data_IF_767315551219
#
_entry.id   IF_767315551219
#
_cell.length_a   1.000
_cell.length_b   1.000
_cell.length_c   1.000
_cell.angle_alpha   90.00
_cell.angle_beta   90.00
_cell.angle_gamma   90.00
#
_symmetry.space_group_name_H-M   'P 1'
#
loop_
_entity.id
_entity.type
_entity.pdbx_description
1 polymer ?
#
# COMPACT_ATOMS: atom_id res chain seq x y z
N UNK A 1 -2.40 -12.89 14.85
CA UNK A 1 -2.60 -11.86 13.83
C UNK A 1 -1.18 -11.34 12.81
N UNK A 2 -1.61 -11.10 11.84
CA UNK A 2 -0.42 -10.94 10.60
C UNK A 2 -1.61 -10.54 9.05
N UNK A 3 -2.67 -10.58 9.75
CA UNK A 3 -3.33 -10.36 8.43
C UNK A 3 -3.26 -9.32 8.35
N UNK A 4 -3.72 -8.17 8.80
CA UNK A 4 -3.56 -6.44 8.92
C UNK A 4 -2.44 -6.10 7.49
N UNK A 5 -1.14 -7.40 7.68
CA UNK A 5 0.35 -6.80 7.39
C UNK A 5 -0.33 -6.93 5.91
N UNK A 6 -0.32 -8.91 5.75
CA UNK A 6 -0.83 -8.70 4.29
C UNK A 6 -1.28 -8.31 3.81
N UNK A 7 -3.15 -7.99 4.15
CA UNK A 7 -3.99 -6.94 3.29
C UNK A 7 -3.54 -5.74 2.90
N UNK A 8 -2.49 -4.92 3.79
CA UNK A 8 -1.69 -3.72 3.31
C UNK A 8 -0.52 -4.00 2.17
N UNK A 9 -0.24 -5.13 2.47
CA UNK A 9 0.69 -5.37 1.02
C UNK A 9 0.20 -5.79 -0.32
N UNK A 10 -0.84 -6.52 -0.19
CA UNK A 10 -1.69 -6.52 -1.34
C UNK A 10 -2.19 -5.60 -1.93
N UNK A 11 -2.78 -4.33 -0.74
CA UNK A 11 -3.12 -2.90 -1.40
C UNK A 11 -2.52 -2.23 -1.89
N UNK A 12 -0.76 -2.33 -1.22
CA UNK A 12 0.52 -1.57 -2.05
C UNK A 12 0.68 -2.28 -3.66
N UNK A 13 0.13 -3.61 -3.55
CA UNK A 13 0.31 -4.15 -5.11
C UNK A 13 -0.43 -3.55 -5.91
N UNK A 14 -2.04 -3.84 -5.53
CA UNK A 14 -2.93 -3.34 -6.19
C UNK A 14 -2.46 -1.97 -6.75
N UNK A 15 -1.90 -0.58 -5.61
CA UNK A 15 -1.66 0.13 -6.29
C UNK A 15 -0.39 0.34 -6.85
N UNK A 16 0.48 -0.32 -6.78
CA UNK A 16 1.54 0.00 -7.51
C UNK A 16 1.49 -0.49 -8.87
N UNK A 17 0.60 -1.54 -8.93
CA UNK A 17 -0.16 -2.11 -10.44
C UNK A 17 -0.86 -0.81 -11.21
N UNK A 18 -1.71 -0.12 -10.46
CA UNK A 18 -2.54 1.00 -11.14
C UNK A 18 -1.64 2.08 -11.88
N UNK A 19 -0.86 2.53 -10.64
CA UNK A 19 0.59 3.20 -11.16
C UNK A 19 1.32 2.91 -12.20
N UNK A 20 2.07 1.76 -12.73
CA UNK A 20 2.27 1.56 -13.54
C UNK A 20 1.35 1.19 -14.56
N UNK A 21 -0.07 0.88 -14.75
CA UNK A 21 -0.65 1.10 -15.75
C UNK A 21 -0.76 2.91 -15.96
N UNK A 22 -0.91 3.13 -15.46
CA UNK A 22 -0.96 5.30 -15.37
C UNK A 22 -2.25 5.63 -15.02
N UNK A 23 -3.27 4.49 -14.89
CA UNK A 23 -4.71 5.29 -14.42
C UNK A 23 -4.27 5.24 -12.83
N UNK A 24 -3.36 5.64 -12.27
CA UNK A 24 -3.84 5.98 -10.80
C UNK A 24 -4.15 7.02 -10.54
N UNK A 25 -5.42 7.93 -9.99
CA UNK A 25 -6.51 8.79 -9.78
C UNK A 25 -5.73 8.87 -8.43
N UNK A 26 -5.47 8.55 -7.49
CA UNK A 26 -4.83 9.32 -6.68
C UNK A 26 -3.42 8.68 -5.98
N UNK A 27 -2.33 9.26 -6.13
CA UNK A 27 -0.92 8.95 -5.84
C UNK A 27 -0.64 9.10 -4.25
N UNK A 28 -1.12 9.78 -3.48
CA UNK A 28 -1.76 10.08 -1.96
C UNK A 28 -1.95 8.96 -1.63
N UNK A 29 -2.47 7.46 -2.07
CA UNK A 29 -3.11 6.64 -1.51
C UNK A 29 -1.45 5.52 -1.28
N UNK A 30 -0.32 5.56 -2.10
CA UNK A 30 0.27 5.05 -1.98
C UNK A 30 1.22 5.28 -1.18
N UNK A 31 1.28 6.35 -0.58
CA UNK A 31 1.66 7.27 0.47
C UNK A 31 0.90 7.09 1.62
N UNK A 32 -0.12 6.73 1.28
CA UNK A 32 -0.65 6.72 3.16
C UNK A 32 -0.41 4.98 3.34
N UNK A 33 -0.62 4.34 2.20
CA UNK A 33 -0.16 2.49 2.79
C UNK A 33 1.26 2.23 3.05
N UNK A 34 1.82 2.90 2.26
CA UNK A 34 3.29 2.84 2.52
C UNK A 34 3.38 3.36 4.60
N UNK A 35 2.77 4.52 5.07
CA UNK A 35 3.06 4.99 6.14
C UNK A 35 2.18 3.57 7.25
N UNK A 36 1.17 3.25 6.72
CA UNK A 36 0.60 2.44 7.54
C UNK A 36 1.45 0.68 7.52
N UNK A 37 2.09 0.36 6.43
CA UNK A 37 2.44 -0.94 6.84
C UNK A 37 3.80 -0.33 7.83
N UNK A 38 4.51 0.96 7.39
CA UNK A 38 5.46 1.13 8.61
C UNK A 38 4.98 1.54 10.43
N UNK A 39 3.69 1.56 10.73
CA UNK A 39 3.07 1.53 12.06
C UNK A 39 3.53 0.05 12.31
N UNK A 40 2.65 -0.83 11.41
CA UNK A 40 2.11 -2.12 12.04
C UNK A 40 4.02 -2.75 11.72
N UNK A 41 4.81 -2.59 11.15
CA UNK A 41 6.03 -3.06 11.19
C UNK A 41 7.02 -1.94 11.36
N UNK A 42 6.62 -1.88 13.06
CA UNK A 42 8.28 -0.98 13.02
C UNK A 42 9.36 -2.39 13.29
N UNK A 43 10.29 -1.44 13.49
CA UNK A 43 11.91 -2.15 13.33
C UNK A 43 12.04 -3.19 13.85
#
# INVERSE_FOLDING_TARGET
MNADLLDLLKAQFGLRMQNATGQLGKPSELKRVRRDIARIKPF
#
